data_IF_974517584149
#
_entry.id   IF_974517584149
#
_cell.length_a   1.000
_cell.length_b   1.000
_cell.length_c   1.000
_cell.angle_alpha   90.00
_cell.angle_beta   90.00
_cell.angle_gamma   90.00
#
_symmetry.space_group_name_H-M   'P 1'
#
loop_
_entity.id
_entity.type
_entity.pdbx_description
1 polymer ?
#
# COMPACT_ATOMS: atom_id res chain seq x y z
N UNK A 1 -20.42 1.39 -20.62
CA UNK A 1 -18.92 1.72 -19.76
C UNK A 1 -18.55 0.46 -20.26
N UNK A 2 -16.88 0.56 -20.45
CA UNK A 2 -15.74 0.25 -21.21
C UNK A 2 -16.21 -1.38 -21.43
N UNK A 3 -16.15 -1.73 -22.97
CA UNK A 3 -15.12 -3.31 -23.37
C UNK A 3 -13.91 -3.29 -22.49
N UNK A 4 -13.24 -2.81 -22.46
CA UNK A 4 -12.36 -3.27 -22.17
C UNK A 4 -11.88 -3.89 -20.91
N UNK A 5 -13.04 -3.79 -19.69
CA UNK A 5 -13.10 -4.33 -18.59
C UNK A 5 -13.53 -5.86 -19.07
N UNK A 6 -13.82 -6.38 -19.67
CA UNK A 6 -14.51 -7.27 -19.97
C UNK A 6 -12.69 -8.55 -20.95
N UNK A 7 -12.00 -7.85 -21.38
CA UNK A 7 -10.90 -8.04 -21.94
C UNK A 7 -9.73 -8.49 -21.45
N UNK A 8 -9.79 -7.88 -20.00
CA UNK A 8 -8.87 -8.86 -18.94
C UNK A 8 -9.55 -9.47 -18.26
N UNK A 9 -8.91 -11.07 -18.33
CA UNK A 9 -9.29 -11.56 -17.04
C UNK A 9 -8.31 -11.57 -15.96
N UNK A 10 -8.91 -10.57 -15.25
CA UNK A 10 -8.20 -10.31 -14.08
C UNK A 10 -8.54 -11.21 -13.35
N UNK A 11 -7.61 -11.87 -12.55
CA UNK A 11 -7.81 -12.74 -11.78
C UNK A 11 -8.72 -12.06 -10.38
N UNK A 12 -10.08 -12.40 -10.57
CA UNK A 12 -10.79 -12.18 -9.30
C UNK A 12 -10.51 -11.72 -8.03
N UNK A 13 -9.91 -10.48 -7.89
CA UNK A 13 -9.06 -9.77 -6.83
C UNK A 13 -10.27 -9.62 -5.49
N UNK A 14 -10.13 -10.05 -4.57
CA UNK A 14 -11.17 -10.13 -3.59
C UNK A 14 -11.74 -8.81 -3.28
N UNK A 15 -13.29 -8.07 -3.27
CA UNK A 15 -13.91 -7.06 -3.06
C UNK A 15 -13.22 -6.57 -2.29
N UNK A 16 -12.41 -5.11 -2.08
CA UNK A 16 -11.39 -4.55 -1.39
C UNK A 16 -12.80 -4.20 0.20
N UNK A 17 -12.29 -4.18 0.84
CA UNK A 17 -12.97 -3.74 1.80
C UNK A 17 -12.78 -2.38 2.51
N UNK A 18 -13.12 -1.73 3.03
CA UNK A 18 -12.94 -0.48 3.49
C UNK A 18 -11.77 -0.27 4.30
N UNK A 19 -11.24 -1.01 4.85
CA UNK A 19 -10.20 -1.17 5.96
C UNK A 19 -9.00 -1.45 5.01
N UNK A 20 -9.37 -2.62 4.35
CA UNK A 20 -8.09 -2.52 2.97
C UNK A 20 -7.63 -1.72 2.01
N UNK A 21 -8.57 -0.51 1.78
CA UNK A 21 -8.97 0.18 1.60
C UNK A 21 -8.00 1.68 1.86
N UNK A 22 -8.19 1.65 3.11
CA UNK A 22 -7.87 2.60 4.17
C UNK A 22 -6.22 2.32 4.39
N UNK A 23 -5.92 1.19 4.62
CA UNK A 23 -4.67 0.50 4.71
C UNK A 23 -3.86 0.86 3.65
N UNK A 24 -4.08 0.56 1.99
CA UNK A 24 -3.84 1.08 0.84
C UNK A 24 -3.69 2.62 0.70
N UNK A 25 -4.37 3.41 1.17
CA UNK A 25 -3.90 4.92 1.27
C UNK A 25 -2.93 5.21 1.92
N UNK A 26 -2.66 4.78 3.39
CA UNK A 26 -1.70 5.23 4.44
C UNK A 26 -0.47 4.31 3.70
N UNK A 27 -0.37 3.36 2.88
CA UNK A 27 1.01 2.81 2.50
C UNK A 27 1.23 3.66 1.18
N UNK A 28 0.39 3.80 0.10
CA UNK A 28 0.28 4.94 -0.77
C UNK A 28 1.14 6.11 -0.59
N UNK A 29 0.30 6.71 0.65
CA UNK A 29 0.55 8.29 0.96
C UNK A 29 2.02 8.07 2.09
N UNK A 30 2.28 6.83 2.60
CA UNK A 30 3.84 7.22 3.05
C UNK A 30 4.97 6.67 1.95
N UNK A 31 4.50 6.15 1.17
CA UNK A 31 5.48 5.73 -0.11
C UNK A 31 5.76 7.07 -1.10
N UNK A 32 4.73 8.01 -0.89
CA UNK A 32 4.50 9.15 -1.64
C UNK A 32 5.62 10.56 -0.99
N UNK A 33 5.32 10.56 0.42
CA UNK A 33 5.98 11.19 1.90
C UNK A 33 7.53 10.81 1.45
N UNK A 34 7.83 9.48 1.75
CA UNK A 34 8.94 9.19 1.70
C UNK A 34 9.53 9.52 0.41
N UNK A 35 9.21 9.48 -0.44
CA UNK A 35 9.53 10.13 -2.28
C UNK A 35 9.91 11.42 -1.94
N UNK A 36 9.08 12.25 -1.52
CA UNK A 36 9.26 13.62 -1.63
C UNK A 36 10.41 13.98 -0.61
N UNK A 37 10.63 13.74 0.70
CA UNK A 37 11.26 13.42 1.73
C UNK A 37 12.54 13.63 0.58
N UNK A 38 13.08 12.56 -0.27
CA UNK A 38 14.13 12.23 -0.59
C UNK A 38 14.65 12.85 -2.13
N UNK A 39 13.61 13.86 -2.86
CA UNK A 39 13.78 14.72 -3.93
C UNK A 39 14.21 15.46 -3.25
N UNK A 40 13.59 16.57 -1.86
CA UNK A 40 13.92 17.30 -1.32
C UNK A 40 14.90 17.85 -0.33
N UNK A 41 15.50 16.62 0.29
CA UNK A 41 15.92 16.32 1.03
C UNK A 41 17.46 17.59 1.17
N UNK A 42 17.89 18.24 0.15
CA UNK A 42 18.71 19.01 0.54
C UNK A 42 17.94 20.74 1.09
N UNK A 43 16.64 20.69 0.52
CA UNK A 43 16.22 21.64 1.00
C UNK A 43 15.43 21.16 2.32
N UNK A 44 14.93 20.68 2.64
CA UNK A 44 14.58 19.87 3.71
C UNK A 44 15.63 20.10 4.60
N UNK A 45 16.97 19.36 4.91
CA UNK A 45 18.17 19.60 5.41
C UNK A 45 18.31 21.41 5.40
N UNK A 46 18.62 21.65 4.43
CA UNK A 46 18.53 23.29 4.96
C UNK A 46 17.44 24.16 5.88
N UNK A 47 16.18 23.76 6.27
CA UNK A 47 14.97 23.71 6.95
C UNK A 47 15.17 23.65 8.38
N UNK A 48 15.61 22.16 8.65
CA UNK A 48 15.76 21.74 9.76
C UNK A 48 17.12 20.98 10.20
N UNK A 49 17.69 21.37 9.60
CA UNK A 49 19.39 21.03 9.62
C UNK A 49 19.54 19.45 10.27
N UNK A 50 20.45 18.56 11.21
CA UNK A 50 20.51 17.39 11.45
C UNK A 50 19.09 16.26 12.16
N UNK A 51 18.06 17.26 12.12
CA UNK A 51 16.67 16.47 12.02
C UNK A 51 16.64 15.53 10.64
N UNK A 52 16.75 16.36 9.18
CA UNK A 52 16.45 15.77 8.08
C UNK A 52 16.60 14.15 8.03
N UNK A 53 17.75 13.51 8.63
CA UNK A 53 18.14 12.17 8.43
C UNK A 53 17.43 11.78 9.14
N UNK A 54 16.78 11.66 10.74
CA UNK A 54 16.07 10.86 11.31
C UNK A 54 14.31 10.92 11.01
N UNK A 55 13.98 12.33 10.39
CA UNK A 55 13.08 12.28 9.81
C UNK A 55 13.02 11.30 8.59
N UNK A 56 13.74 11.54 7.65
CA UNK A 56 13.85 10.51 6.87
C UNK A 56 13.52 8.64 6.82
N UNK A 57 14.38 8.33 7.75
CA UNK A 57 14.44 7.42 8.72
C UNK A 57 13.52 6.93 9.38
N UNK A 58 12.90 7.57 10.14
CA UNK A 58 11.31 7.49 10.77
C UNK A 58 10.20 6.74 9.52
N UNK A 59 10.52 8.65 8.29
CA UNK A 59 9.31 8.39 7.70
C UNK A 59 9.42 6.45 6.92
N UNK A 60 10.70 6.32 6.48
CA UNK A 60 10.79 4.98 5.38
C UNK A 60 10.32 3.53 6.38
N UNK A 61 10.93 3.93 7.62
CA UNK A 61 10.61 2.69 8.68
C UNK A 61 9.17 2.77 8.59
N UNK A 62 8.14 3.68 8.65
CA UNK A 62 7.04 3.82 9.00
C UNK A 62 6.49 3.04 7.24
N UNK A 63 6.63 3.95 6.31
CA UNK A 63 6.55 2.91 4.84
C UNK A 63 6.19 2.08 4.69
N UNK A 64 7.57 0.95 5.62
CA UNK A 64 8.11 -0.73 5.29
C UNK A 64 7.25 -1.17 6.13
N UNK A 65 6.90 -0.71 7.81
CA UNK A 65 5.90 -1.15 8.53
C UNK A 65 4.38 -1.65 8.28
N UNK A 66 3.86 -0.46 7.17
CA UNK A 66 2.86 0.11 7.18
C UNK A 66 2.52 -1.06 5.75
N UNK A 67 3.74 -0.99 4.65
CA UNK A 67 3.64 -1.67 3.67
C UNK A 67 3.10 -3.28 4.28
N UNK A 68 4.30 -3.44 5.05
CA UNK A 68 4.25 -5.01 5.10
C UNK A 68 2.98 -5.26 5.74
N UNK A 69 2.16 -5.07 6.40
CA UNK A 69 0.96 -4.74 7.08
C UNK A 69 -0.19 -4.67 6.27
N UNK A 70 -0.40 -3.77 5.48
CA UNK A 70 -1.30 -4.42 4.05
C UNK A 70 -0.79 -5.41 3.43
N UNK A 71 0.50 -5.77 3.07
CA UNK A 71 0.86 -6.83 2.43
C UNK A 71 -0.31 -7.77 2.91
N UNK A 72 -0.04 -8.16 4.09
CA UNK A 72 -0.18 -9.60 4.82
C UNK A 72 -1.67 -9.06 4.71
N UNK A 73 -2.40 -8.07 5.24
CA UNK A 73 -3.68 -7.95 5.52
C UNK A 73 -4.26 -8.05 3.85
N UNK A 74 -3.98 -7.87 2.91
CA UNK A 74 -4.13 -8.27 1.42
C UNK A 74 -3.74 -9.90 1.03
N UNK A 75 -2.90 -10.76 1.37
CA UNK A 75 -2.84 -11.60 0.69
C UNK A 75 -4.01 -12.48 1.93
N UNK A 76 -3.83 -12.27 3.31
CA UNK A 76 -5.09 -12.98 3.90
C UNK A 76 -6.76 -12.51 3.41
N UNK A 77 -6.70 -11.46 2.67
CA UNK A 77 -8.12 -11.39 1.70
C UNK A 77 -8.49 -11.81 0.37
N UNK A 78 -7.12 -11.76 -0.29
CA UNK A 78 -7.06 -12.86 -1.80
C UNK A 78 -7.36 -13.98 -1.55
N UNK A 79 -6.45 -15.14 -0.59
CA UNK A 79 -6.60 -15.70 -0.11
C UNK A 79 -8.09 -16.51 0.32
N UNK A 80 -8.97 -16.03 1.47
CA UNK A 80 -9.82 -16.25 1.53
C UNK A 80 -11.33 -15.85 0.91
N UNK A 81 -10.95 -15.37 -0.73
CA UNK A 81 -11.81 -15.13 -1.55
C UNK A 81 -11.12 -16.00 -2.37
N UNK A 82 -9.96 -16.66 -3.30
CA UNK A 82 -9.82 -17.63 -3.75
C UNK A 82 -10.10 -18.99 -3.27
N UNK A 83 -10.30 -19.68 -1.54
CA UNK A 83 -10.96 -20.68 -1.48
C UNK A 83 -12.12 -20.71 -1.19
N UNK A 84 -13.21 -19.71 -1.17
CA UNK A 84 -14.28 -19.74 -1.10
C UNK A 84 -15.32 -20.66 -1.97
N UNK A 85 -14.75 -20.05 -3.11
CA UNK A 85 -15.19 -21.08 -4.24
C UNK A 85 -15.07 -22.83 -4.05
N UNK A 86 -13.71 -23.22 -3.62
CA UNK A 86 -13.71 -24.32 -3.57
C UNK A 86 -14.51 -25.20 -2.30
N UNK A 87 -15.19 -24.48 -1.27
CA UNK A 87 -15.59 -24.87 -0.55
C UNK A 87 -17.28 -25.11 -0.80
N UNK A 88 -18.16 -23.99 -1.63
CA UNK A 88 -19.59 -24.00 -2.19
C UNK A 88 -19.62 -25.23 -3.05
N UNK A 89 -18.74 -25.82 -3.81
CA UNK A 89 -18.55 -27.00 -4.62
C UNK A 89 -17.93 -28.55 -4.14
N UNK A 90 -18.29 -28.28 -3.09
CA UNK A 90 -18.45 -29.60 -2.10
C UNK A 90 -19.67 -29.97 -1.41
#
# INVERSE_FOLDING_TARGET
MSRFADMMPVPLAAPETRELRKARYRTTASCVLVATIVLFFGLLRSAIGSFALPLLVAGATYALVQGWLWLKAKDAADDAWLFRERDDAA
#
